data_IF_613759666307
#
_entry.id   IF_613759666307
#
_cell.length_a   1.000
_cell.length_b   1.000
_cell.length_c   1.000
_cell.angle_alpha   90.00
_cell.angle_beta   90.00
_cell.angle_gamma   90.00
#
_symmetry.space_group_name_H-M   'P 1'
#
loop_
_entity.id
_entity.type
_entity.pdbx_description
1 polymer ?
#
# COMPACT_ATOMS: atom_id res chain seq x y z
N UNK A 1 -20.37 21.39 -32.09
CA UNK A 1 -21.38 21.01 -30.70
C UNK A 1 -21.22 19.90 -29.90
N UNK A 2 -20.84 18.87 -30.52
CA UNK A 2 -20.15 17.67 -29.76
C UNK A 2 -19.43 18.18 -28.93
N UNK A 3 -17.91 18.25 -29.30
CA UNK A 3 -16.86 19.34 -28.19
C UNK A 3 -17.18 20.02 -27.42
N UNK A 4 -17.93 21.08 -27.38
CA UNK A 4 -18.41 21.69 -26.28
C UNK A 4 -18.92 21.08 -25.48
N UNK A 5 -20.18 20.18 -25.84
CA UNK A 5 -20.76 19.14 -24.74
C UNK A 5 -20.20 18.44 -23.84
N UNK A 6 -18.82 18.12 -24.99
CA UNK A 6 -17.74 16.79 -24.11
C UNK A 6 -16.94 17.72 -23.08
N UNK A 7 -16.58 18.97 -23.46
CA UNK A 7 -15.62 19.87 -22.41
C UNK A 7 -16.65 20.11 -21.15
N UNK A 8 -17.83 20.01 -21.25
CA UNK A 8 -18.34 20.84 -20.15
C UNK A 8 -19.02 19.13 -19.47
N UNK A 9 -19.47 17.90 -20.17
CA UNK A 9 -19.08 16.67 -19.16
C UNK A 9 -17.92 16.63 -18.86
N UNK A 10 -16.94 16.72 -19.15
CA UNK A 10 -15.61 16.59 -18.65
C UNK A 10 -15.36 17.47 -17.24
N UNK A 11 -15.63 18.91 -17.42
CA UNK A 11 -15.65 19.68 -16.56
C UNK A 11 -16.64 19.43 -15.51
N UNK A 12 -17.49 19.00 -15.30
CA UNK A 12 -18.78 18.45 -14.38
C UNK A 12 -18.02 17.24 -13.62
N UNK A 13 -17.72 16.45 -14.51
CA UNK A 13 -16.97 15.09 -13.61
C UNK A 13 -15.75 15.09 -12.66
N UNK A 14 -14.96 15.88 -12.81
CA UNK A 14 -13.82 17.19 -12.41
C UNK A 14 -14.63 17.67 -11.40
N UNK A 15 -15.58 18.24 -11.28
CA UNK A 15 -16.23 19.12 -10.18
C UNK A 15 -16.36 18.51 -9.29
N UNK A 16 -17.02 17.42 -9.78
CA UNK A 16 -17.59 16.28 -8.70
C UNK A 16 -16.79 15.31 -8.19
N UNK A 17 -16.06 14.84 -8.39
CA UNK A 17 -14.92 14.29 -7.77
C UNK A 17 -13.75 15.08 -7.02
N UNK A 18 -13.46 16.11 -7.29
CA UNK A 18 -13.06 17.36 -6.01
C UNK A 18 -13.89 17.60 -4.83
N UNK A 19 -15.14 17.53 -5.32
CA UNK A 19 -16.16 18.24 -4.12
C UNK A 19 -16.61 17.01 -2.90
N UNK A 20 -16.20 15.33 -3.60
CA UNK A 20 -16.51 14.54 -2.91
C UNK A 20 -15.19 14.13 -1.95
N UNK A 21 -14.28 14.45 -2.54
CA UNK A 21 -12.85 14.26 -1.45
C UNK A 21 -13.10 14.99 -0.96
N UNK A 22 -13.22 16.66 -1.24
CA UNK A 22 -13.78 17.58 -0.46
C UNK A 22 -14.69 17.69 0.60
N UNK A 23 -15.51 16.79 0.51
CA UNK A 23 -16.61 16.40 1.23
C UNK A 23 -16.06 15.11 2.48
N UNK A 24 -15.21 14.21 1.91
CA UNK A 24 -14.64 13.22 2.70
C UNK A 24 -13.99 13.71 3.48
N UNK A 25 -12.82 14.42 3.31
CA UNK A 25 -11.64 15.17 4.26
C UNK A 25 -12.72 15.81 5.15
N UNK A 26 -13.90 17.09 5.34
CA UNK A 26 -14.57 17.72 5.81
C UNK A 26 -15.57 16.77 6.95
N UNK A 27 -16.15 15.94 6.34
CA UNK A 27 -16.18 14.85 7.60
C UNK A 27 -15.31 13.76 8.16
N UNK A 28 -13.91 13.72 7.71
CA UNK A 28 -13.49 13.25 8.38
C UNK A 28 -12.87 13.94 9.58
N UNK A 29 -12.26 15.05 9.12
CA UNK A 29 -11.41 16.47 10.44
C UNK A 29 -12.90 16.48 11.27
N UNK A 30 -14.03 17.19 10.86
CA UNK A 30 -15.32 17.48 11.58
C UNK A 30 -15.78 15.78 13.05
N UNK A 31 -15.75 15.46 12.54
CA UNK A 31 -15.69 14.05 13.48
C UNK A 31 -14.60 13.50 14.16
N UNK A 32 -13.82 13.78 13.63
CA UNK A 32 -12.21 13.16 14.07
C UNK A 32 -11.96 13.92 15.32
N UNK A 33 -11.52 15.32 14.56
CA UNK A 33 -11.00 16.19 15.71
C UNK A 33 -11.35 16.59 16.81
N UNK A 34 -12.48 16.60 17.29
CA UNK A 34 -13.41 16.44 18.84
C UNK A 34 -13.38 15.11 19.59
N UNK A 35 -13.04 14.27 18.87
CA UNK A 35 -12.80 12.96 19.81
C UNK A 35 -11.19 12.87 20.14
N UNK A 36 -10.33 13.56 19.22
CA UNK A 36 -9.05 13.72 19.28
C UNK A 36 -8.93 14.64 20.85
N UNK A 37 -9.62 15.64 20.70
CA UNK A 37 -9.30 16.83 21.88
C UNK A 37 -9.92 16.16 23.21
N UNK A 38 -10.93 15.34 22.42
CA UNK A 38 -11.26 15.19 24.13
C UNK A 38 -10.38 13.80 24.85
N UNK A 39 -9.98 13.00 24.06
CA UNK A 39 -8.90 12.42 24.50
C UNK A 39 -7.39 12.66 24.85
N UNK A 40 -7.56 13.57 24.24
CA UNK A 40 -6.37 14.21 24.12
C UNK A 40 -5.09 13.44 23.25
N UNK A 41 -4.11 14.47 22.57
CA UNK A 41 -3.83 14.38 21.23
C UNK A 41 -2.10 13.16 21.21
N UNK A 42 -1.82 13.46 22.78
CA UNK A 42 -0.50 12.72 22.88
C UNK A 42 -1.35 11.32 23.85
N UNK A 43 -2.12 10.98 24.40
CA UNK A 43 -2.44 10.04 25.12
C UNK A 43 -3.39 9.20 23.73
N UNK A 44 -4.01 10.11 22.27
CA UNK A 44 -4.63 9.36 21.83
C UNK A 44 -3.24 8.33 20.85
N UNK A 45 -1.95 9.31 20.59
CA UNK A 45 -1.21 8.74 19.25
C UNK A 45 -0.44 7.72 20.24
N UNK A 46 0.15 7.81 21.65
CA UNK A 46 1.40 7.32 21.89
C UNK A 46 0.60 6.00 22.83
N UNK A 47 -0.63 6.04 23.30
CA UNK A 47 -1.23 4.96 24.34
C UNK A 47 -0.59 3.90 23.53
N UNK A 48 -0.46 2.78 24.67
CA UNK A 48 -0.02 1.48 24.34
C UNK A 48 -1.64 0.65 24.16
N UNK A 49 -2.66 1.07 25.02
CA UNK A 49 -4.23 0.38 25.43
C UNK A 49 -4.44 0.63 24.67
N UNK A 50 -5.33 -0.13 23.30
CA UNK A 50 -6.63 -0.11 22.74
C UNK A 50 -7.93 -1.15 23.50
N UNK A 51 -8.91 -0.22 24.46
CA UNK A 51 -9.69 -0.57 25.28
C UNK A 51 -10.92 -0.36 25.25
N UNK A 52 -11.62 0.46 24.53
CA UNK A 52 -13.23 0.87 24.11
C UNK A 52 -13.90 1.45 25.40
N UNK A 53 -13.79 0.12 26.02
CA UNK A 53 -15.02 -0.35 27.19
C UNK A 53 -14.75 0.50 28.76
N UNK A 54 -12.83 0.62 28.24
CA UNK A 54 -12.66 1.43 29.83
C UNK A 54 -11.81 2.30 29.40
N UNK A 55 -12.66 3.15 28.54
CA UNK A 55 -11.96 4.28 27.71
C UNK A 55 -11.01 4.75 27.58
N UNK A 56 -9.83 3.75 26.91
CA UNK A 56 -8.92 3.30 26.42
C UNK A 56 -8.48 3.62 25.35
N UNK A 57 -7.98 4.12 24.38
CA UNK A 57 -8.11 4.93 22.72
C UNK A 57 -6.44 5.16 22.38
N UNK A 58 -5.81 4.14 23.16
CA UNK A 58 -4.10 4.60 22.41
C UNK A 58 -4.05 4.04 20.88
N UNK A 59 -3.62 4.41 19.90
CA UNK A 59 -3.51 3.44 18.28
C UNK A 59 -2.34 3.17 18.22
N UNK A 60 -1.36 3.78 19.21
CA UNK A 60 0.18 3.38 18.93
C UNK A 60 0.52 1.66 18.84
N UNK A 61 -0.15 0.78 18.81
CA UNK A 61 0.24 -0.41 18.33
C UNK A 61 -0.57 -0.36 17.41
N UNK A 62 -1.41 -0.09 16.16
CA UNK A 62 -1.86 -0.18 15.64
C UNK A 62 -0.77 0.61 14.02
N UNK A 63 -0.16 1.87 14.97
CA UNK A 63 0.50 2.36 14.04
C UNK A 63 1.93 1.34 13.64
N UNK A 64 2.16 1.41 14.36
CA UNK A 64 3.41 0.10 14.73
C UNK A 64 3.30 -0.98 14.01
N UNK A 65 2.20 -1.96 13.83
CA UNK A 65 1.26 -2.67 12.88
C UNK A 65 1.57 -2.38 11.88
N UNK A 66 0.96 -1.19 11.25
CA UNK A 66 0.75 -1.10 9.84
C UNK A 66 2.12 -0.42 9.63
N UNK A 67 3.11 0.12 9.89
CA UNK A 67 4.61 0.15 10.11
C UNK A 67 5.50 -1.24 9.45
N UNK A 68 4.91 -1.58 10.56
CA UNK A 68 5.93 -2.98 10.30
C UNK A 68 5.35 -3.87 8.87
N UNK A 69 3.97 -4.30 9.28
CA UNK A 69 3.49 -5.44 8.20
C UNK A 69 3.94 -4.52 6.70
N UNK A 70 3.91 -3.43 6.48
CA UNK A 70 4.10 -2.52 5.46
C UNK A 70 5.54 -2.29 4.73
N UNK A 71 6.43 -2.26 5.87
CA UNK A 71 7.68 -2.41 5.57
C UNK A 71 8.33 -3.54 4.73
N UNK A 72 7.97 -4.82 5.69
CA UNK A 72 7.81 -5.92 5.65
C UNK A 72 7.27 -6.40 3.76
N UNK A 73 6.73 -5.68 3.47
CA UNK A 73 5.97 -6.01 1.96
C UNK A 73 6.61 -5.45 1.13
N UNK A 74 7.39 -4.14 1.71
CA UNK A 74 8.11 -3.76 0.70
C UNK A 74 9.67 -4.29 0.43
N UNK A 75 9.92 -4.80 1.55
CA UNK A 75 11.29 -5.67 1.32
C UNK A 75 11.44 -6.75 0.72
N UNK A 76 10.07 -7.24 0.36
CA UNK A 76 9.65 -8.33 -0.38
C UNK A 76 9.18 -8.30 -1.64
N UNK A 77 8.47 -7.31 -1.72
CA UNK A 77 7.68 -6.33 -3.09
C UNK A 77 8.57 -5.41 -4.28
N UNK A 78 9.59 -4.60 -3.20
CA UNK A 78 9.96 -3.61 -3.99
C UNK A 78 11.40 -4.17 -4.75
N UNK A 79 12.31 -5.24 -4.46
CA UNK A 79 12.92 -5.74 -5.11
C UNK A 79 12.75 -6.78 -6.25
N UNK A 80 11.53 -7.55 -5.74
CA UNK A 80 11.04 -8.01 -7.08
C UNK A 80 10.32 -7.78 -8.21
N UNK A 81 9.72 -6.25 -7.84
CA UNK A 81 8.79 -5.99 -8.66
C UNK A 81 10.04 -4.78 -9.84
N UNK A 82 10.87 -4.11 -9.23
CA UNK A 82 11.80 -3.55 -9.81
C UNK A 82 12.38 -4.17 -10.97
N UNK A 83 13.14 -5.29 -10.29
CA UNK A 83 14.26 -6.37 -11.05
C UNK A 83 12.90 -7.16 -12.21
N UNK A 84 11.23 -7.05 -12.38
CA UNK A 84 11.01 -7.99 -12.71
C UNK A 84 10.57 -6.78 -13.95
N UNK A 85 10.16 -5.28 -13.65
CA UNK A 85 10.00 -4.10 -14.44
C UNK A 85 11.56 -4.06 -15.36
N UNK A 86 12.48 -3.88 -14.85
CA UNK A 86 13.69 -3.97 -15.83
C UNK A 86 13.88 -5.28 -16.49
N UNK A 87 13.37 -6.37 -16.36
CA UNK A 87 13.44 -7.29 -17.17
C UNK A 87 12.17 -7.19 -18.40
N UNK A 88 11.17 -7.06 -17.97
CA UNK A 88 10.21 -6.57 -18.82
C UNK A 88 10.43 -5.37 -19.96
N UNK A 89 10.78 -4.69 -19.56
CA UNK A 89 11.08 -3.16 -20.47
C UNK A 89 12.54 -3.34 -20.89
N UNK A 90 13.85 -3.85 -21.09
CA UNK A 90 14.75 -4.24 -21.82
C UNK A 90 15.07 -5.89 -21.98
N UNK A 91 15.04 -6.69 -21.53
CA UNK A 91 15.37 -8.11 -21.54
C UNK A 91 14.49 -8.66 -22.02
N UNK A 92 13.33 -8.64 -21.94
CA UNK A 92 12.09 -9.56 -22.57
C UNK A 92 12.09 -9.84 -23.65
N UNK A 93 11.78 -10.92 -24.36
CA UNK A 93 11.80 -10.98 -25.86
C UNK A 93 10.01 -11.10 -25.76
N UNK A 94 9.67 -9.99 -27.09
CA UNK A 94 8.74 -10.30 -27.35
C UNK A 94 7.43 -10.56 -27.65
N UNK A 95 7.94 -12.57 -27.67
CA UNK A 95 6.59 -13.28 -27.42
C UNK A 95 6.81 -13.30 -26.55
N UNK A 96 7.67 -13.65 -25.19
CA UNK A 96 7.02 -13.74 -24.00
C UNK A 96 6.88 -12.71 -23.02
N UNK A 97 6.97 -11.13 -23.52
CA UNK A 97 6.57 -10.21 -23.10
C UNK A 97 4.54 -9.80 -22.33
N UNK A 98 3.94 -10.50 -23.86
CA UNK A 98 2.57 -10.36 -23.44
C UNK A 98 2.21 -11.73 -22.83
N UNK A 99 2.84 -12.63 -22.73
CA UNK A 99 2.02 -13.70 -21.79
C UNK A 99 2.66 -13.05 -20.22
N UNK A 100 3.69 -12.63 -20.01
CA UNK A 100 4.28 -12.14 -18.55
C UNK A 100 3.81 -10.91 -18.04
N UNK A 101 2.96 -9.85 -19.25
CA UNK A 101 2.60 -8.86 -18.97
C UNK A 101 0.67 -9.03 -18.44
N UNK A 102 0.60 -9.77 -19.33
CA UNK A 102 -0.80 -10.66 -18.72
C UNK A 102 -0.97 -10.96 -17.55
N UNK A 103 0.62 -11.95 -16.63
CA UNK A 103 0.02 -12.45 -15.96
C UNK A 103 -0.23 -11.18 -14.92
N UNK A 104 0.92 -10.37 -14.85
CA UNK A 104 1.00 -9.45 -13.98
C UNK A 104 -0.21 -8.47 -14.02
N UNK A 105 -0.62 -8.19 -15.21
CA UNK A 105 -2.39 -7.42 -15.14
C UNK A 105 -3.13 -8.40 -14.27
N UNK A 106 -3.52 -9.67 -14.84
CA UNK A 106 -4.23 -10.83 -13.95
C UNK A 106 -4.06 -10.70 -12.62
N UNK A 107 -2.84 -10.22 -11.76
CA UNK A 107 -2.31 -9.96 -10.55
C UNK A 107 -3.38 -8.96 -10.13
N UNK A 108 -3.34 -7.43 -10.89
CA UNK A 108 -3.67 -6.49 -10.82
C UNK A 108 -5.26 -6.90 -10.52
N UNK A 109 -6.31 -7.16 -11.40
CA UNK A 109 -7.35 -7.45 -11.09
C UNK A 109 -7.78 -8.42 -10.02
N UNK A 110 -7.28 -9.24 -9.38
CA UNK A 110 -7.27 -9.84 -8.43
C UNK A 110 -8.12 -8.89 -7.12
N UNK A 111 -9.47 -9.22 -6.49
CA UNK A 111 -10.08 -8.65 -5.50
C UNK A 111 -8.84 -8.87 -3.82
N UNK A 112 -9.49 -7.78 -3.50
CA UNK A 112 -8.10 -7.87 -2.34
C UNK A 112 -8.51 -8.84 -1.15
N UNK A 113 -9.94 -9.55 -1.06
CA UNK A 113 -10.64 -10.71 -0.65
C UNK A 113 -10.20 -11.75 -0.78
N UNK A 114 -9.76 -11.78 -2.08
CA UNK A 114 -9.81 -13.28 -2.91
C UNK A 114 -8.14 -13.88 -2.26
N UNK A 115 -7.09 -12.49 -2.31
CA UNK A 115 -6.09 -12.45 -1.79
C UNK A 115 -5.97 -13.28 -0.39
N UNK A 116 -6.38 -12.64 0.40
CA UNK A 116 -7.50 -12.71 1.85
C UNK A 116 -7.39 -14.17 2.30
N UNK A 117 -8.28 -14.52 1.57
CA UNK A 117 -8.41 -15.73 1.06
C UNK A 117 -7.50 -16.86 0.78
N UNK A 118 -6.72 -16.76 -0.11
CA UNK A 118 -5.24 -17.19 -0.72
C UNK A 118 -4.71 -17.59 0.87
N UNK A 119 -4.35 -16.38 1.14
CA UNK A 119 -3.27 -16.29 2.20
C UNK A 119 -3.75 -17.13 3.16
N UNK A 120 -5.10 -16.68 4.15
CA UNK A 120 -5.38 -17.95 4.66
C UNK A 120 -5.21 -19.93 4.88
N UNK A 121 -5.91 -19.73 3.70
CA UNK A 121 -5.60 -21.17 2.81
C UNK A 121 -4.40 -21.89 2.97
N UNK A 122 -3.34 -21.19 2.09
CA UNK A 122 -2.08 -21.53 1.87
C UNK A 122 -0.59 -20.63 2.93
N UNK A 123 -0.76 -19.19 2.90
CA UNK A 123 0.10 -18.69 3.65
C UNK A 123 0.10 -18.98 5.09
N UNK A 124 -1.03 -18.76 5.29
CA UNK A 124 -0.91 -19.36 7.14
C UNK A 124 -0.40 -20.52 7.54
N UNK A 125 -0.89 -21.57 6.65
CA UNK A 125 -0.44 -22.91 7.50
C UNK A 125 1.32 -22.77 6.87
N UNK A 126 1.62 -22.76 5.74
CA UNK A 126 2.98 -22.50 5.37
C UNK A 126 3.76 -22.02 6.46
N UNK A 127 3.29 -20.44 7.05
CA UNK A 127 4.35 -20.33 8.07
C UNK A 127 3.89 -20.45 9.14
N UNK A 128 3.11 -21.06 9.62
CA UNK A 128 2.96 -21.93 10.79
C UNK A 128 3.54 -23.44 10.81
N UNK A 129 3.77 -24.05 9.85
CA UNK A 129 4.12 -25.48 9.47
C UNK A 129 6.16 -25.20 9.39
N UNK A 130 5.75 -23.80 8.75
CA UNK A 130 7.69 -24.06 8.99
C UNK A 130 8.32 -22.92 9.90
N UNK A 131 7.26 -22.06 10.47
CA UNK A 131 7.98 -21.15 11.71
C UNK A 131 7.37 -21.71 13.06
N UNK A 132 6.49 -22.02 12.91
CA UNK A 132 5.93 -22.37 14.16
C UNK A 132 4.64 -21.04 14.44
N UNK A 133 4.43 -21.08 15.95
CA UNK A 133 2.89 -20.06 16.19
C UNK A 133 1.95 -20.37 15.42
N UNK A 134 0.64 -19.37 15.49
CA UNK A 134 -0.42 -19.43 14.86
C UNK A 134 -0.56 -19.61 13.05
N UNK A 135 0.66 -19.13 12.52
CA UNK A 135 0.37 -18.21 11.13
C UNK A 135 -0.14 -17.43 10.98
N UNK A 136 -1.02 -16.76 11.93
CA UNK A 136 -1.40 -15.25 11.67
C UNK A 136 -0.42 -14.09 11.91
N UNK A 137 -0.15 -13.51 11.48
CA UNK A 137 1.33 -13.16 12.05
C UNK A 137 1.54 -11.71 11.26
N UNK A 138 2.83 -11.09 11.41
CA UNK A 138 3.35 -9.89 10.68
C UNK A 138 3.98 -10.16 9.61
N UNK A 139 4.66 -11.36 9.86
CA UNK A 139 5.42 -12.20 8.02
C UNK A 139 4.64 -12.75 7.42
N UNK A 140 3.40 -13.36 7.68
CA UNK A 140 2.35 -13.66 7.05
C UNK A 140 1.55 -12.16 6.26
N UNK A 141 1.38 -11.30 6.63
CA UNK A 141 0.89 -10.28 6.32
C UNK A 141 1.51 -9.25 5.21
N UNK A 142 3.15 -9.32 5.46
CA UNK A 142 4.00 -9.30 4.94
C UNK A 142 4.38 -9.42 3.27
N UNK A 143 4.46 -10.96 3.68
CA UNK A 143 4.27 -11.82 1.95
C UNK A 143 3.03 -11.47 1.24
N UNK A 144 1.97 -11.15 1.75
CA UNK A 144 0.42 -11.46 1.05
C UNK A 144 1.16 -10.03 0.35
N UNK A 145 0.99 -9.05 1.64
CA UNK A 145 0.97 -7.58 0.41
C UNK A 145 2.51 -7.32 -0.22
N UNK A 146 3.49 -8.01 0.09
CA UNK A 146 4.60 -8.05 -0.69
C UNK A 146 4.28 -8.37 -2.23
N UNK A 147 2.99 -9.89 -2.41
CA UNK A 147 2.80 -9.90 -3.60
C UNK A 147 1.99 -9.42 -4.08
N UNK A 148 1.13 -8.45 -3.41
CA UNK A 148 -0.25 -7.52 -4.07
C UNK A 148 0.25 -6.43 -4.30
N UNK A 149 1.55 -5.86 -4.33
CA UNK A 149 1.79 -4.37 -4.29
C UNK A 149 2.60 -5.00 -5.94
N UNK A 150 3.27 -5.54 -6.10
CA UNK A 150 3.59 -6.32 -7.13
C UNK A 150 3.47 -5.45 -8.46
N UNK A 151 2.12 -6.01 -8.91
CA UNK A 151 1.95 -4.86 -10.01
C UNK A 151 1.80 -3.87 -10.33
N UNK A 152 1.61 -3.11 -9.35
CA UNK A 152 1.56 -1.51 -9.29
C UNK A 152 3.16 -1.15 -9.08
N UNK A 153 3.91 -0.97 -8.43
CA UNK A 153 5.69 -1.44 -8.80
C UNK A 153 6.33 -1.67 -10.11
N UNK A 154 5.69 -2.99 -10.66
CA UNK A 154 5.96 -3.68 -12.13
C UNK A 154 5.57 -2.47 -12.89
N UNK A 155 4.58 -1.75 -12.93
CA UNK A 155 3.82 -1.52 -14.19
C UNK A 155 4.09 0.33 -14.18
N UNK A 156 4.40 0.67 -12.88
CA UNK A 156 5.17 2.20 -12.86
C UNK A 156 6.19 2.31 -13.41
N UNK A 157 7.25 1.26 -12.24
CA UNK A 157 8.55 1.08 -13.16
C UNK A 157 8.76 0.84 -14.64
N UNK A 158 8.03 0.04 -15.24
CA UNK A 158 8.46 -0.47 -16.48
C UNK A 158 8.05 0.73 -17.29
N UNK A 159 6.36 1.26 -17.36
CA UNK A 159 6.73 2.38 -18.31
C UNK A 159 7.49 3.56 -17.89
N UNK A 160 8.19 4.33 -16.81
CA UNK A 160 9.35 4.77 -16.24
C UNK A 160 10.35 4.59 -17.28
N UNK A 161 11.27 3.28 -17.11
CA UNK A 161 11.63 2.65 -17.85
C UNK A 161 11.98 2.83 -19.58
N UNK A 162 10.72 2.12 -20.31
CA UNK A 162 10.56 2.91 -21.34
C UNK A 162 10.22 4.08 -21.77
N UNK A 163 9.87 5.43 -20.88
CA UNK A 163 9.73 6.24 -21.36
C UNK A 163 11.10 7.38 -21.65
N UNK A 164 11.95 6.44 -21.25
CA UNK A 164 13.72 6.76 -21.52
C UNK A 164 13.94 6.87 -22.73
N UNK A 165 14.37 7.98 -23.61
CA UNK A 165 14.68 8.05 -24.86
C UNK A 165 15.85 7.27 -25.42
N UNK A 166 15.55 6.31 -26.79
CA UNK A 166 16.23 5.55 -26.52
C UNK A 166 17.69 5.65 -27.34
N UNK A 167 18.33 7.79 -27.05
CA UNK A 167 19.58 8.24 -27.42
C UNK A 167 20.10 7.90 -26.04
N UNK A 168 19.57 7.45 -24.74
CA UNK A 168 20.87 7.34 -23.54
C UNK A 168 21.36 5.82 -23.88
N UNK A 169 20.21 4.98 -23.96
CA UNK A 169 20.96 3.67 -24.13
C UNK A 169 22.15 3.33 -25.11
N UNK A 170 21.89 3.95 -26.57
CA UNK A 170 22.25 4.17 -27.75
C UNK A 170 23.65 4.84 -27.61
N UNK A 171 23.90 5.92 -26.85
CA UNK A 171 25.15 6.83 -26.58
C UNK A 171 25.85 5.74 -25.64
N UNK A 172 25.42 5.45 -24.74
CA UNK A 172 26.10 4.29 -23.74
C UNK A 172 26.95 3.09 -24.71
N UNK A 173 26.08 2.36 -25.85
CA UNK A 173 26.73 1.71 -26.60
C UNK A 173 27.90 2.13 -27.36
N UNK A 174 27.75 3.09 -27.71
CA UNK A 174 28.58 4.12 -28.88
C UNK A 174 30.11 4.65 -27.99
N UNK A 175 29.81 4.51 -26.50
CA UNK A 175 30.93 4.47 -25.60
C UNK A 175 31.90 2.91 -25.21
N UNK A 176 31.07 2.32 -26.14
CA UNK A 176 31.75 1.07 -25.53
C UNK A 176 30.80 -0.29 -24.31
N UNK A 177 29.83 0.46 -23.54
CA UNK A 177 29.27 0.03 -22.49
C UNK A 177 28.68 -1.30 -22.96
N UNK A 178 28.90 -2.50 -22.25
CA UNK A 178 27.82 -3.56 -22.65
C UNK A 178 26.00 -3.23 -22.91
N UNK A 179 25.32 -4.26 -22.96
CA UNK A 179 23.62 -4.28 -23.01
C UNK A 179 23.40 -3.69 -21.23
N UNK A 180 23.87 -4.67 -20.47
CA UNK A 180 23.86 -4.53 -19.27
C UNK A 180 24.21 -3.37 -18.63
N UNK A 181 25.40 -2.75 -18.79
CA UNK A 181 26.38 -1.90 -17.85
C UNK A 181 25.09 -0.38 -18.93
N UNK A 182 25.00 -0.12 -19.78
CA UNK A 182 23.99 0.86 -19.94
C UNK A 182 22.69 0.60 -19.44
N UNK A 183 22.21 -0.30 -19.38
CA UNK A 183 20.49 -0.51 -18.65
C UNK A 183 21.01 0.22 -17.28
N UNK A 184 21.63 -0.55 -16.46
CA UNK A 184 21.37 -0.36 -14.65
C UNK A 184 22.35 1.10 -14.69
N UNK A 185 23.25 1.49 -15.71
CA UNK A 185 24.13 2.22 -15.37
C UNK A 185 23.71 3.99 -15.72
N UNK A 186 22.83 3.80 -16.76
CA UNK A 186 22.02 4.61 -17.72
C UNK A 186 20.72 5.47 -17.83
N UNK A 187 19.93 3.95 -18.42
CA UNK A 187 18.65 3.64 -18.29
C UNK A 187 17.73 3.76 -17.11
N UNK A 188 17.98 3.07 -16.05
CA UNK A 188 17.56 2.49 -15.17
C UNK A 188 17.91 4.15 -13.61
N UNK A 189 18.69 4.73 -13.51
CA UNK A 189 18.99 5.51 -13.08
C UNK A 189 18.27 7.30 -13.65
N UNK A 190 18.35 7.01 -14.97
CA UNK A 190 17.34 7.92 -15.72
C UNK A 190 15.92 8.21 -15.55
N UNK A 191 15.75 6.82 -15.47
CA UNK A 191 14.02 6.26 -14.83
C UNK A 191 13.84 6.45 -13.29
N UNK A 192 14.64 6.67 -12.55
CA UNK A 192 14.67 7.04 -11.26
C UNK A 192 13.71 7.66 -10.47
N UNK A 193 12.93 8.36 -11.08
CA UNK A 193 11.90 9.71 -10.54
C UNK A 193 10.48 8.63 -10.96
N UNK A 194 10.26 7.82 -11.98
CA UNK A 194 9.21 7.15 -12.20
C UNK A 194 9.07 5.73 -11.75
N UNK A 195 10.35 5.05 -11.09
CA UNK A 195 10.79 4.08 -10.05
C UNK A 195 10.38 4.37 -8.64
N UNK A 196 10.53 5.51 -8.31
CA UNK A 196 10.72 5.94 -7.17
C UNK A 196 8.85 6.13 -7.04
N UNK A 197 8.15 6.94 -8.54
CA UNK A 197 6.48 6.77 -7.80
C UNK A 197 6.01 5.57 -7.77
N UNK A 198 6.66 4.58 -8.52
CA UNK A 198 5.76 2.75 -8.41
C UNK A 198 6.34 2.81 -7.16
N UNK A 199 7.63 3.12 -6.23
CA UNK A 199 7.15 2.53 -5.13
C UNK A 199 6.34 2.97 -3.79
N UNK A 200 6.80 4.43 -4.12
CA UNK A 200 5.34 5.67 -3.34
C UNK A 200 4.12 5.12 -3.43
N UNK A 201 3.85 4.14 -4.71
CA UNK A 201 2.37 4.45 -4.81
C UNK A 201 1.90 2.60 -4.26
N UNK A 202 3.33 1.88 -4.03
CA UNK A 202 3.10 0.29 -3.85
C UNK A 202 2.74 0.39 -1.91
N UNK A 203 3.24 1.51 -1.90
CA UNK A 203 3.43 2.25 -0.15
C UNK A 203 1.95 2.59 0.04
N UNK A 204 1.35 3.34 -0.61
CA UNK A 204 0.37 3.69 -0.64
C UNK A 204 -0.91 2.63 -0.56
N UNK A 205 -0.83 1.66 -1.22
CA UNK A 205 -1.49 0.68 -1.75
C UNK A 205 -1.15 -0.36 -0.37
N UNK A 206 -0.01 -0.63 -0.02
CA UNK A 206 0.04 -1.25 1.04
C UNK A 206 -0.71 -1.08 2.38
N UNK A 207 -0.43 0.37 2.61
CA UNK A 207 -0.84 0.82 4.33
C UNK A 207 -2.26 1.06 3.90
N UNK A 208 -3.34 1.52 3.13
CA UNK A 208 -4.69 0.96 2.63
C UNK A 208 -5.51 -0.21 2.69
N UNK A 209 -4.44 -1.04 2.40
CA UNK A 209 -4.75 -2.31 2.71
C UNK A 209 -5.67 -3.01 4.01
N UNK A 210 -7.04 -3.66 3.71
CA UNK A 210 -8.07 -3.83 4.95
C UNK A 210 -8.06 -5.36 4.57
N UNK A 211 -8.95 -5.66 3.35
CA UNK A 211 -9.31 -6.91 3.60
C UNK A 211 -8.53 -7.81 3.70
N UNK A 212 -7.60 -7.86 3.12
CA UNK A 212 -6.48 -9.44 3.08
C UNK A 212 -5.77 -9.05 4.79
N UNK A 213 -5.37 -7.97 5.22
CA UNK A 213 -4.57 -7.86 6.49
C UNK A 213 -5.40 -8.80 7.36
N UNK A 214 -6.64 -8.21 7.38
CA UNK A 214 -7.82 -8.81 8.59
C UNK A 214 -8.08 -10.15 8.58
N UNK A 215 -8.17 -10.74 6.98
CA UNK A 215 -7.68 -12.40 7.37
C UNK A 215 -6.52 -12.78 7.84
N UNK A 216 -5.20 -12.27 7.53
CA UNK A 216 -4.04 -13.33 8.11
C UNK A 216 -3.23 -12.10 8.97
N UNK A 217 -3.39 -11.17 9.39
CA UNK A 217 -2.61 -10.43 10.58
C UNK A 217 -2.59 -10.87 11.84
N UNK A 218 -3.80 -11.56 12.34
CA UNK A 218 -4.33 -12.00 13.23
C UNK A 218 -5.22 -10.85 14.37
N UNK A 219 -5.26 -9.94 14.13
CA UNK A 219 -6.14 -8.91 14.33
C UNK A 219 -5.69 -8.50 16.16
N UNK A 220 -4.44 -8.81 16.92
CA UNK A 220 -4.52 -8.35 17.91
C UNK A 220 -3.94 -6.64 18.21
N UNK A 221 -4.91 -6.20 18.79
CA UNK A 221 -4.46 -4.26 19.38
C UNK A 221 -3.59 -4.90 20.74
N UNK A 222 -2.42 -5.13 20.33
CA UNK A 222 -1.12 -5.17 20.89
C UNK A 222 -0.15 -4.36 20.79
N UNK A 223 0.87 -4.18 21.21
CA UNK A 223 2.59 -3.96 20.90
C UNK A 223 2.95 -5.02 20.17
N UNK A 224 3.34 -4.89 19.38
CA UNK A 224 4.28 -5.90 18.24
C UNK A 224 5.29 -6.61 19.15
N UNK A 225 5.18 -7.93 19.24
CA UNK A 225 6.20 -8.69 20.21
C UNK A 225 6.86 -9.41 19.07
N UNK A 226 6.77 -9.19 18.20
CA UNK A 226 7.88 -10.29 16.97
C UNK A 226 7.15 -10.28 15.64
N UNK A 227 8.26 -10.63 14.64
CA UNK A 227 7.23 -11.18 13.55
C UNK A 227 6.56 -12.28 13.18
N UNK A 228 6.51 -13.23 14.30
CA UNK A 228 5.80 -14.73 13.73
C UNK A 228 4.22 -14.22 14.77
N UNK A 229 3.89 -12.88 15.60
CA UNK A 229 3.27 -12.38 16.40
C UNK A 229 2.02 -11.66 15.48
N UNK A 230 1.00 -11.92 15.73
CA UNK A 230 -0.27 -11.10 15.35
C UNK A 230 -0.30 -9.24 15.77
N UNK A 231 -0.67 -8.93 14.94
CA UNK A 231 -0.55 -7.19 14.91
C UNK A 231 -1.76 -6.67 14.24
N UNK A 232 -2.71 -5.63 14.68
CA UNK A 232 -3.80 -4.94 13.93
C UNK A 232 -3.17 -3.66 13.55
N UNK A 233 -3.50 -3.15 12.01
CA UNK A 233 -3.57 -2.28 11.28
C UNK A 233 -4.43 -1.01 11.74
N UNK A 234 -3.89 -0.15 11.19
CA UNK A 234 -4.94 1.39 11.45
C UNK A 234 -6.17 0.79 10.72
N UNK A 235 -6.35 0.21 9.59
CA UNK A 235 -7.28 -0.12 8.39
C UNK A 235 -7.99 -1.07 9.41
N UNK A 236 -7.30 -2.21 9.68
CA UNK A 236 -8.07 -2.98 9.98
C UNK A 236 -9.10 -2.71 11.72
N UNK A 237 -8.28 -1.52 12.56
CA UNK A 237 -8.80 -1.62 13.24
C UNK A 237 -10.29 -0.86 13.35
N UNK A 238 -10.47 0.28 12.38
CA UNK A 238 -11.12 1.33 12.05
C UNK A 238 -12.33 0.05 11.33
N UNK A 239 -12.22 -1.29 10.31
CA UNK A 239 -13.38 -1.41 9.56
C UNK A 239 -14.31 -2.77 10.90
N UNK A 240 -12.91 -3.49 11.78
CA UNK A 240 -13.33 -4.32 13.02
C UNK A 240 -14.17 -4.08 13.65
N UNK A 241 -14.30 -2.74 14.03
CA UNK A 241 -15.00 -2.38 15.40
C UNK A 241 -16.28 -1.04 14.77
N UNK A 242 -15.85 -0.57 13.78
CA UNK A 242 -17.15 0.87 13.11
C UNK A 242 -18.66 -0.19 13.23
N UNK A 243 -18.99 -1.61 13.06
CA UNK A 243 -20.09 -1.72 12.75
C UNK A 243 -20.51 -1.85 14.61
N UNK A 244 -19.79 -2.07 15.88
CA UNK A 244 -20.77 -2.10 16.46
C UNK A 244 -20.15 -0.74 17.62
N UNK A 245 -19.18 0.11 16.86
CA UNK A 245 -18.99 1.31 17.68
C UNK A 245 -20.09 2.53 18.28
N UNK A 246 -20.15 2.80 19.02
CA UNK A 246 -21.47 4.09 19.85
C UNK A 246 -20.31 5.15 19.87
N UNK A 247 -20.77 6.22 20.10
CA UNK A 247 -20.67 7.65 20.85
C UNK A 247 -18.89 7.76 20.54
N UNK A 248 -18.07 8.09 21.34
CA UNK A 248 -16.83 8.78 21.55
C UNK A 248 -16.22 7.39 20.92
N UNK A 249 -16.15 5.68 20.85
CA UNK A 249 -15.94 5.09 20.60
C UNK A 249 -15.68 4.97 18.03
N UNK A 250 -16.99 5.32 18.14
CA UNK A 250 -17.14 5.71 17.07
C UNK A 250 -16.43 6.78 16.69
N UNK A 251 -16.36 7.99 16.78
CA UNK A 251 -15.48 9.30 16.62
C UNK A 251 -13.97 9.09 16.96
N UNK A 252 -13.58 7.60 17.53
CA UNK A 252 -12.07 7.89 17.69
C UNK A 252 -11.64 7.06 16.57
N UNK A 253 -12.40 6.15 16.09
CA UNK A 253 -12.72 4.99 14.82
C UNK A 253 -12.21 6.29 13.86
N UNK A 254 -12.83 7.13 13.98
CA UNK A 254 -12.92 8.27 12.56
C UNK A 254 -12.04 9.24 12.76
N UNK A 255 -11.55 9.18 13.81
CA UNK A 255 -9.71 10.29 14.48
C UNK A 255 -9.31 9.11 14.02
N UNK A 256 -8.92 8.35 14.00
CA UNK A 256 -7.89 7.02 13.34
C UNK A 256 -7.80 7.35 11.90
N UNK A 257 -8.98 7.41 11.22
CA UNK A 257 -8.90 7.56 9.97
C UNK A 257 -8.79 8.91 9.73
N UNK A 258 -8.32 10.16 9.98
CA UNK A 258 -8.00 11.14 10.24
C UNK A 258 -6.60 11.14 10.15
N UNK A 259 -5.80 10.70 11.27
CA UNK A 259 -4.31 10.13 11.34
C UNK A 259 -3.85 9.14 9.97
N UNK A 260 -4.34 8.13 9.59
CA UNK A 260 -4.22 7.61 9.09
C UNK A 260 -4.12 8.58 7.46
N UNK A 261 -4.94 8.75 6.89
CA UNK A 261 -5.24 10.11 5.96
C UNK A 261 -3.80 11.08 5.91
N UNK A 262 -3.76 11.51 7.16
CA UNK A 262 -2.41 12.89 7.40
C UNK A 262 -1.10 12.05 6.69
N UNK A 263 -1.34 10.10 7.27
CA UNK A 263 -0.46 9.53 7.47
C UNK A 263 0.20 8.69 5.81
N UNK A 264 -0.67 8.98 5.12
CA UNK A 264 -1.03 8.88 3.66
C UNK A 264 -0.19 10.00 2.63
N UNK A 265 -0.71 11.66 3.30
CA UNK A 265 -0.65 12.85 2.50
C UNK A 265 0.78 12.99 2.41
N UNK A 266 1.54 12.84 3.86
CA UNK A 266 2.60 13.49 4.22
C UNK A 266 3.74 12.77 3.64
N UNK A 267 3.23 11.55 3.05
CA UNK A 267 4.27 10.57 1.73
C UNK A 267 3.86 10.70 0.42
N UNK A 268 2.76 11.95 0.19
CA UNK A 268 3.00 12.19 -1.46
C UNK A 268 3.66 13.56 -1.69
N UNK A 269 4.44 13.93 -0.30
CA UNK A 269 4.86 15.42 -0.43
C UNK A 269 6.41 15.14 -0.90
N UNK A 270 7.26 14.14 -0.75
CA UNK A 270 8.34 13.52 -1.56
C UNK A 270 8.63 13.42 -2.78
#
# INVERSE_FOLDING_TARGET
MKEKAMKVVFLIAACVSILAVALICIFLFANGIPAIKEIGLFDFLTGTAWKPGNHKFGILPMILGSIYVTAGALIVGVPIGILTAVFLAKYCPKKWYRILKGGVDLLAGIPSVVYGFFGLVVLVPMVRDTFGGNGNSILTASLLLGIMILPTIIETSEAAIQAVPDKYYEGALALGATHERSVYRTVVPAAKSGILAGIILGVGRAIGETMAVIMIAGNQARMPAGLLKGVRTLTANIVIEMGYAADLHRATLIATGVVLFVFIIDRKSV
#
